data_IF_539135156305
#
_entry.id   IF_539135156305
#
_cell.length_a   1.000
_cell.length_b   1.000
_cell.length_c   1.000
_cell.angle_alpha   90.00
_cell.angle_beta   90.00
_cell.angle_gamma   90.00
#
_symmetry.space_group_name_H-M   'P 1'
#
loop_
_entity.id
_entity.type
_entity.pdbx_description
1 polymer ?
#
# COMPACT_ATOMS: atom_id res chain seq x y z
N UNK A 1 0.87 -80.75 -20.24
CA UNK A 1 -0.09 -79.20 -19.98
C UNK A 1 0.30 -78.42 -19.05
N UNK A 2 1.29 -77.63 -20.14
CA UNK A 2 2.22 -76.47 -19.08
C UNK A 2 1.08 -74.85 -19.79
N UNK A 3 0.45 -74.60 -18.55
CA UNK A 3 -0.25 -73.18 -18.57
C UNK A 3 1.11 -72.04 -18.95
N UNK A 4 0.67 -71.44 -19.76
CA UNK A 4 1.28 -70.18 -19.58
C UNK A 4 0.37 -68.98 -18.93
N UNK A 5 1.34 -68.04 -18.37
CA UNK A 5 0.63 -67.35 -17.28
C UNK A 5 0.88 -65.86 -17.89
N UNK A 6 0.12 -65.28 -18.84
CA UNK A 6 0.50 -64.12 -19.56
C UNK A 6 0.56 -62.65 -18.15
N UNK A 7 1.58 -62.07 -18.03
CA UNK A 7 1.58 -60.87 -17.49
C UNK A 7 1.56 -59.87 -18.12
N UNK A 8 0.39 -59.12 -17.81
CA UNK A 8 0.19 -57.76 -18.51
C UNK A 8 0.67 -56.63 -17.77
N UNK A 9 2.02 -55.97 -18.14
CA UNK A 9 2.71 -54.82 -17.33
C UNK A 9 1.57 -53.90 -17.89
N UNK A 10 1.02 -53.09 -17.07
CA UNK A 10 0.27 -51.74 -17.18
C UNK A 10 1.27 -50.54 -16.88
N UNK A 11 1.72 -50.07 -17.52
CA UNK A 11 2.54 -49.02 -17.85
C UNK A 11 2.00 -47.47 -17.30
N UNK A 12 2.15 -47.13 -16.43
CA UNK A 12 1.37 -45.46 -15.76
C UNK A 12 2.36 -44.72 -16.42
N UNK A 13 2.12 -44.12 -17.29
CA UNK A 13 2.62 -42.63 -18.12
C UNK A 13 1.97 -41.92 -16.89
N UNK A 14 3.03 -41.39 -16.22
CA UNK A 14 3.02 -40.37 -15.17
C UNK A 14 3.52 -38.79 -16.43
N UNK A 15 2.37 -38.02 -16.26
CA UNK A 15 2.48 -36.75 -17.33
C UNK A 15 2.66 -35.78 -16.29
N UNK A 16 3.94 -35.22 -16.05
CA UNK A 16 4.36 -34.43 -15.42
C UNK A 16 4.25 -33.06 -15.81
N UNK A 17 2.98 -32.78 -15.58
CA UNK A 17 2.30 -30.95 -15.74
C UNK A 17 3.86 -30.01 -15.16
N UNK A 18 4.42 -29.61 -16.06
CA UNK A 18 5.39 -28.66 -15.51
C UNK A 18 4.62 -27.09 -15.90
N UNK A 19 3.76 -26.63 -14.64
CA UNK A 19 3.63 -25.52 -14.16
C UNK A 19 4.38 -24.36 -14.62
N UNK A 20 4.51 -23.70 -15.41
CA UNK A 20 5.22 -22.62 -15.73
C UNK A 20 4.66 -21.35 -15.16
N UNK A 21 5.25 -21.60 -13.42
CA UNK A 21 5.33 -20.33 -12.56
C UNK A 21 5.76 -19.28 -13.09
N UNK A 22 5.29 -17.96 -14.19
CA UNK A 22 5.93 -17.03 -14.28
C UNK A 22 6.26 -16.06 -13.42
N UNK A 23 7.78 -15.87 -12.96
CA UNK A 23 7.94 -15.11 -12.31
C UNK A 23 7.27 -13.45 -12.33
N UNK A 24 7.35 -12.96 -10.61
CA UNK A 24 6.66 -12.03 -10.82
C UNK A 24 6.75 -10.43 -11.48
N UNK A 25 6.33 -10.25 -12.21
CA UNK A 25 6.78 -9.27 -13.08
C UNK A 25 6.66 -7.78 -12.36
N UNK A 26 8.62 -7.77 -12.96
CA UNK A 26 8.68 -6.31 -12.17
C UNK A 26 7.56 -5.28 -12.66
N UNK A 27 7.36 -3.91 -11.73
CA UNK A 27 6.24 -2.78 -12.38
C UNK A 27 7.05 -2.05 -12.66
N UNK A 28 6.73 -1.42 -13.97
CA UNK A 28 6.90 -0.97 -14.84
C UNK A 28 7.45 0.44 -14.04
N UNK A 29 8.47 1.19 -14.85
CA UNK A 29 8.67 2.36 -14.13
C UNK A 29 7.77 3.57 -14.22
N UNK A 30 7.75 4.48 -13.42
CA UNK A 30 6.38 5.35 -13.47
C UNK A 30 7.23 6.21 -14.59
N UNK A 31 6.00 7.46 -14.99
CA UNK A 31 6.34 7.77 -16.08
C UNK A 31 6.82 8.94 -16.30
N UNK A 32 8.12 9.06 -16.84
CA UNK A 32 9.06 9.99 -16.72
C UNK A 32 8.61 11.86 -16.51
N UNK A 33 8.04 12.25 -17.37
CA UNK A 33 7.31 13.29 -17.78
C UNK A 33 6.45 14.02 -16.12
N UNK A 34 5.78 12.64 -15.88
CA UNK A 34 4.79 13.22 -14.29
C UNK A 34 5.34 13.12 -13.38
N UNK A 35 6.76 12.44 -13.68
CA UNK A 35 7.63 12.23 -12.50
C UNK A 35 8.37 13.69 -12.19
N UNK A 36 8.74 14.18 -13.26
CA UNK A 36 9.49 15.94 -13.70
C UNK A 36 8.51 16.60 -13.38
N UNK A 37 7.40 16.82 -13.54
CA UNK A 37 5.98 17.50 -13.27
C UNK A 37 5.92 17.16 -11.79
N UNK A 38 5.87 16.32 -10.77
CA UNK A 38 5.40 16.62 -9.55
C UNK A 38 6.20 17.19 -8.74
N UNK A 39 7.75 16.62 -9.11
CA UNK A 39 9.33 17.16 -8.31
C UNK A 39 9.18 18.94 -8.60
N UNK A 40 8.36 19.24 -10.10
CA UNK A 40 8.77 20.38 -10.03
C UNK A 40 7.50 21.55 -9.37
N UNK A 41 6.38 20.83 -8.48
CA UNK A 41 5.30 21.32 -7.80
C UNK A 41 5.61 21.46 -7.20
N UNK A 42 4.90 22.62 -5.97
CA UNK A 42 4.64 22.91 -4.53
C UNK A 42 4.55 21.94 -3.70
N UNK A 43 4.44 21.36 -2.54
CA UNK A 43 4.04 20.51 -1.63
C UNK A 43 3.01 21.33 -0.68
N UNK A 44 1.84 21.37 -0.61
CA UNK A 44 0.69 22.25 -0.22
C UNK A 44 0.79 22.07 1.44
N UNK A 45 1.13 23.33 1.77
CA UNK A 45 1.34 23.46 3.51
C UNK A 45 0.08 22.88 4.13
N UNK A 46 -1.50 23.04 3.73
CA UNK A 46 -2.22 21.79 3.89
C UNK A 46 -2.76 20.63 3.47
N UNK A 47 -3.12 19.89 3.77
CA UNK A 47 -3.36 18.46 3.36
C UNK A 47 -5.19 18.14 3.83
N UNK A 48 -5.66 17.61 2.51
CA UNK A 48 -6.70 17.39 3.46
C UNK A 48 -6.74 16.03 4.50
N UNK A 49 -7.98 15.16 5.06
CA UNK A 49 -7.42 14.32 6.04
C UNK A 49 -8.02 13.60 5.04
N UNK A 50 -6.91 11.94 4.87
CA UNK A 50 -7.61 11.45 3.91
C UNK A 50 -8.27 10.38 4.62
N UNK A 51 -9.37 9.80 5.35
CA UNK A 51 -10.05 9.64 5.88
C UNK A 51 -11.95 9.73 5.87
N UNK A 52 -12.62 9.56 5.08
CA UNK A 52 -13.82 9.69 5.14
C UNK A 52 -14.53 9.77 6.32
N UNK A 53 -14.74 11.21 6.90
CA UNK A 53 -15.92 11.40 8.07
C UNK A 53 -14.88 11.38 9.13
N UNK A 54 -13.73 11.78 9.11
CA UNK A 54 -12.93 12.07 10.06
C UNK A 54 -12.78 13.95 10.23
N UNK A 55 -13.22 14.44 10.85
CA UNK A 55 -12.39 15.73 11.11
C UNK A 55 -11.30 16.08 11.52
N UNK A 56 -10.72 17.44 11.02
CA UNK A 56 -9.33 17.86 11.76
C UNK A 56 -8.81 17.90 13.20
N UNK A 57 -10.02 17.99 13.86
CA UNK A 57 -10.29 18.19 14.97
C UNK A 57 -9.95 16.94 15.94
N UNK A 58 -10.60 15.94 15.32
CA UNK A 58 -10.28 14.52 15.71
C UNK A 58 -8.98 13.57 15.33
N UNK A 59 -8.20 13.94 14.77
CA UNK A 59 -7.19 13.65 14.95
C UNK A 59 -5.83 13.66 15.82
N UNK A 60 -5.61 12.77 16.27
CA UNK A 60 -4.17 13.05 17.42
C UNK A 60 -2.87 12.49 16.76
N UNK A 61 -2.37 13.36 17.24
CA UNK A 61 -0.66 13.18 17.33
C UNK A 61 0.04 12.00 17.51
N UNK A 62 0.13 10.84 17.18
CA UNK A 62 0.94 9.76 17.76
C UNK A 62 2.31 9.53 16.81
N UNK A 63 2.87 10.53 16.16
CA UNK A 63 4.01 10.86 15.73
C UNK A 63 5.09 10.31 17.12
N UNK A 64 6.20 9.40 16.60
CA UNK A 64 7.32 9.46 17.23
C UNK A 64 6.74 8.51 18.71
N UNK A 65 5.43 7.89 18.80
CA UNK A 65 4.94 6.74 19.97
C UNK A 65 6.12 5.42 19.58
N UNK A 66 6.23 4.73 20.29
CA UNK A 66 7.08 3.52 20.34
C UNK A 66 6.37 2.73 19.81
N UNK A 67 7.04 1.87 18.93
CA UNK A 67 6.83 0.97 18.07
C UNK A 67 7.48 -0.61 18.30
N UNK A 68 7.03 -1.52 18.07
CA UNK A 68 7.74 -3.06 18.64
C UNK A 68 9.29 -3.32 17.75
N UNK A 69 10.17 -3.85 18.44
CA UNK A 69 11.42 -3.60 18.21
C UNK A 69 11.89 -2.52 17.76
N UNK A 70 11.73 -2.03 18.81
CA UNK A 70 12.52 -0.41 19.42
C UNK A 70 12.44 0.41 18.35
N UNK A 71 11.77 0.80 16.73
CA UNK A 71 11.05 1.65 16.21
C UNK A 71 10.41 2.91 17.06
N UNK A 72 10.33 3.79 16.11
CA UNK A 72 9.48 5.14 16.32
C UNK A 72 8.39 4.95 14.80
N UNK A 73 7.38 5.54 15.70
CA UNK A 73 5.99 5.80 14.58
C UNK A 73 6.21 7.06 13.53
N UNK A 74 6.78 6.22 12.27
CA UNK A 74 6.78 7.76 11.43
C UNK A 74 5.70 7.72 10.50
N UNK A 75 4.69 8.40 10.94
CA UNK A 75 3.06 8.28 10.73
C UNK A 75 2.45 9.06 11.87
N UNK A 76 0.80 8.90 11.40
CA UNK A 76 0.07 9.29 12.31
C UNK A 76 -0.84 8.10 12.54
N UNK A 77 -1.70 7.57 13.09
CA UNK A 77 -2.69 6.77 12.94
C UNK A 77 -4.20 7.14 13.23
N UNK A 78 -5.26 6.88 12.20
CA UNK A 78 -5.93 8.02 12.49
C UNK A 78 -7.22 6.86 12.11
N UNK A 79 -7.84 6.80 13.48
CA UNK A 79 -8.77 5.06 13.52
C UNK A 79 -10.24 5.80 12.73
N UNK A 80 -10.85 4.92 11.70
CA UNK A 80 -12.08 4.65 11.82
C UNK A 80 -12.48 3.26 12.00
N UNK A 81 -14.02 3.25 11.39
CA UNK A 81 -14.44 1.35 11.66
C UNK A 81 -13.79 0.94 9.67
N UNK A 82 -13.66 -0.61 9.80
CA UNK A 82 -13.24 -0.93 8.72
C UNK A 82 -14.42 -0.83 7.75
N UNK A 83 -13.08 -0.26 6.42
CA UNK A 83 -14.26 -0.52 4.96
C UNK A 83 -14.52 1.58 5.09
N UNK A 84 -14.09 2.10 5.94
CA UNK A 84 -14.32 3.86 5.60
C UNK A 84 -13.39 3.81 4.51
N UNK A 85 -13.84 5.01 3.55
CA UNK A 85 -12.82 4.77 2.23
C UNK A 85 -11.81 6.31 2.51
N UNK A 86 -10.87 5.88 1.82
CA UNK A 86 -9.74 6.18 2.11
C UNK A 86 -9.52 6.89 0.55
N UNK A 87 -9.13 8.21 0.81
CA UNK A 87 -8.79 9.00 -0.12
C UNK A 87 -7.25 9.70 -0.48
N UNK A 88 -7.00 10.06 -1.70
CA UNK A 88 -5.54 11.02 -1.83
C UNK A 88 -5.03 12.02 -1.06
N UNK A 89 -4.55 11.76 -0.32
CA UNK A 89 -4.42 13.56 0.33
C UNK A 89 -3.58 14.77 -0.64
N UNK A 90 -3.47 14.24 -1.73
CA UNK A 90 -2.52 14.91 -3.01
C UNK A 90 -2.58 14.27 -4.30
N UNK A 91 -2.57 15.36 -5.44
CA UNK A 91 -2.58 14.39 -6.63
C UNK A 91 -0.79 14.06 -6.87
N UNK A 92 -1.02 12.52 -7.91
CA UNK A 92 0.14 12.03 -8.14
C UNK A 92 0.47 10.75 -8.74
N UNK A 93 1.19 9.79 -9.05
CA UNK A 93 1.65 8.81 -9.11
C UNK A 93 1.35 7.35 -8.01
N UNK A 94 0.58 6.84 -8.87
CA UNK A 94 0.27 5.61 -7.74
C UNK A 94 1.77 4.95 -7.99
N UNK A 95 2.66 4.83 -6.86
CA UNK A 95 3.71 4.28 -7.22
C UNK A 95 4.46 2.17 -6.97
N UNK A 96 3.21 2.49 -5.92
CA UNK A 96 3.16 0.68 -5.29
C UNK A 96 2.00 0.18 -5.04
N UNK A 97 1.49 -0.78 -4.92
CA UNK A 97 0.79 -1.40 -4.34
C UNK A 97 1.13 -2.89 -3.86
N UNK A 98 1.13 -3.01 -2.42
CA UNK A 98 1.88 -4.40 -2.16
C UNK A 98 0.81 -4.85 -0.82
N UNK A 99 1.49 -6.02 -0.63
CA UNK A 99 0.81 -6.38 0.73
C UNK A 99 2.12 -7.20 1.51
N UNK A 100 2.49 -6.81 2.80
CA UNK A 100 3.53 -7.13 3.49
C UNK A 100 3.25 -7.48 5.00
N UNK A 101 4.63 -7.75 6.17
CA UNK A 101 4.12 -8.03 7.27
C UNK A 101 3.72 -6.71 8.10
N UNK A 102 4.47 -5.93 7.65
CA UNK A 102 4.20 -4.86 8.45
C UNK A 102 3.25 -4.04 8.37
N UNK A 103 2.75 -3.38 7.34
CA UNK A 103 1.97 -2.27 6.64
C UNK A 103 0.92 -2.98 6.39
N UNK A 104 0.36 -4.35 5.87
CA UNK A 104 -0.37 -5.10 5.49
C UNK A 104 -0.55 -4.72 3.68
N UNK A 105 -1.91 -4.33 3.52
CA UNK A 105 -1.95 -4.06 1.83
C UNK A 105 -2.02 -2.28 2.27
N UNK A 106 -0.84 -1.92 1.27
CA UNK A 106 -0.45 -0.39 1.28
C UNK A 106 -0.18 0.29 -0.03
N UNK A 107 -0.61 1.34 -0.18
CA UNK A 107 -0.01 2.36 -1.39
C UNK A 107 0.60 3.23 -0.85
N UNK A 108 1.75 3.27 -1.83
CA UNK A 108 2.69 4.02 -1.88
C UNK A 108 2.32 5.42 -2.86
N UNK A 109 2.33 6.90 -2.66
CA UNK A 109 2.36 7.88 -4.38
C UNK A 109 3.31 8.89 -4.19
N UNK A 110 3.97 8.78 -5.13
CA UNK A 110 5.02 10.44 -5.59
C UNK A 110 3.68 11.18 -5.87
N UNK A 111 3.87 12.21 -5.34
CA UNK A 111 3.07 13.33 -4.80
C UNK A 111 4.25 14.79 -5.35
N UNK A 112 3.19 16.42 -4.96
CA UNK A 112 4.55 17.14 -5.49
C UNK A 112 5.62 17.35 -4.21
N UNK A 113 6.32 18.21 -5.14
CA UNK A 113 7.32 18.54 -4.88
C UNK A 113 8.65 17.08 -4.23
N UNK A 114 8.12 16.14 -5.26
CA UNK A 114 8.60 14.35 -5.41
C UNK A 114 8.75 13.85 -3.35
N UNK A 115 7.66 14.40 -2.86
CA UNK A 115 7.46 13.89 -1.95
C UNK A 115 6.37 12.19 -2.12
N UNK A 116 6.44 11.76 -0.74
CA UNK A 116 6.14 10.53 -0.91
C UNK A 116 5.05 10.19 0.43
N UNK A 117 4.00 9.30 0.07
CA UNK A 117 2.33 9.42 0.91
C UNK A 117 2.62 7.78 1.15
N UNK A 118 2.42 7.55 2.20
CA UNK A 118 2.38 6.15 2.50
C UNK A 118 0.93 5.90 3.14
N UNK A 119 -0.14 4.79 2.84
CA UNK A 119 -0.94 4.61 3.43
C UNK A 119 -0.58 2.95 3.70
N UNK A 120 -1.06 2.88 5.00
CA UNK A 120 -1.02 1.73 5.27
C UNK A 120 -1.98 0.92 6.40
N UNK A 121 -1.79 -0.31 6.63
CA UNK A 121 -3.30 -1.47 7.40
C UNK A 121 -4.41 -1.14 6.79
N UNK A 122 -3.92 -0.73 4.56
CA UNK A 122 -5.75 -1.13 4.49
C UNK A 122 -6.46 -2.15 4.55
N UNK A 123 -7.75 -2.29 4.74
CA UNK A 123 -8.75 -3.57 3.89
C UNK A 123 -8.73 -4.09 2.75
N UNK A 124 -8.40 -3.10 1.73
CA UNK A 124 -8.54 -3.28 0.42
C UNK A 124 -7.57 -2.17 -0.42
N UNK A 125 -7.01 -2.27 -1.64
CA UNK A 125 -6.77 -0.97 -2.52
C UNK A 125 -8.18 -0.80 -3.38
N UNK A 126 -8.48 0.28 -4.10
CA UNK A 126 -10.09 0.52 -4.90
C UNK A 126 -9.86 -0.13 -5.86
N UNK A 127 -10.60 -0.53 -6.08
CA UNK A 127 -11.09 -1.75 -7.22
C UNK A 127 -10.45 -1.18 -8.53
N UNK A 128 -9.58 -1.48 -9.75
CA UNK A 128 -9.29 -1.24 -11.08
C UNK A 128 -7.83 0.16 -10.43
N UNK A 129 -7.57 0.01 -9.69
CA UNK A 129 -6.11 1.15 -9.07
C UNK A 129 -5.62 0.32 -9.60
N UNK A 130 -4.15 0.87 -10.38
CA UNK A 130 -2.73 0.33 -11.21
C UNK A 130 -1.26 0.72 -10.58
N UNK A 131 -0.26 0.43 -10.46
CA UNK A 131 0.51 1.10 -10.56
C UNK A 131 0.89 2.01 -11.82
N UNK A 132 1.47 3.15 -11.61
CA UNK A 132 1.72 4.07 -12.39
C UNK A 132 0.42 4.84 -12.83
N UNK A 133 -0.81 4.89 -12.10
CA UNK A 133 -1.75 5.48 -12.60
C UNK A 133 -1.99 6.97 -11.56
N UNK A 134 -1.92 7.87 -12.65
CA UNK A 134 -2.30 9.65 -12.24
C UNK A 134 -3.71 9.45 -11.22
N UNK A 135 -3.53 9.89 -9.88
CA UNK A 135 -4.30 10.18 -8.94
C UNK A 135 -4.77 11.94 -9.03
N UNK A 136 -6.18 12.34 -8.72
CA UNK A 136 -6.27 13.60 -7.82
C UNK A 136 -6.31 13.96 -6.57
N UNK A 137 -6.11 14.82 -6.13
CA UNK A 137 -6.30 14.88 -4.67
C UNK A 137 -7.50 14.85 -4.13
N UNK A 138 -7.70 13.81 -3.35
CA UNK A 138 -9.47 13.17 -2.68
C UNK A 138 -9.98 12.15 -3.93
N UNK A 139 -9.30 11.33 -4.75
CA UNK A 139 -9.68 10.66 -5.31
C UNK A 139 -9.71 9.34 -4.22
N UNK A 140 -10.98 8.36 -4.31
CA UNK A 140 -10.32 7.32 -3.55
C UNK A 140 -10.15 6.09 -4.17
N UNK A 141 -8.51 5.64 -3.26
CA UNK A 141 -7.60 4.96 -3.47
C UNK A 141 -7.58 3.90 -2.98
N UNK A 142 -8.40 3.71 -1.51
CA UNK A 142 -9.05 1.81 -0.63
C UNK A 142 -9.73 2.29 0.28
N UNK A 143 -9.72 1.54 1.06
CA UNK A 143 -10.37 1.08 2.61
C UNK A 143 -9.38 0.78 3.80
N UNK A 144 -9.98 1.69 4.94
CA UNK A 144 -9.47 1.49 6.17
C UNK A 144 -9.90 0.36 6.63
N UNK A 145 -8.60 -0.57 6.61
CA UNK A 145 -8.67 -2.01 7.58
C UNK A 145 -7.36 -2.04 8.87
N UNK A 146 -7.05 -3.20 9.32
CA UNK A 146 -6.09 -3.57 10.34
C UNK A 146 -5.13 -4.62 9.78
N UNK A 147 -4.77 -4.51 8.44
CA UNK A 147 -3.69 -5.64 8.06
C UNK A 147 -2.58 -5.17 8.27
N UNK A 148 -1.92 -6.45 8.24
CA UNK A 148 -0.13 -6.73 8.88
C UNK A 148 0.12 -6.51 10.24
N UNK A 149 0.77 -5.44 10.72
CA UNK A 149 1.17 -6.08 12.13
C UNK A 149 0.25 -5.28 13.04
N UNK A 150 -1.07 -4.62 12.31
CA UNK A 150 -2.37 -3.84 12.94
C UNK A 150 -3.62 -4.63 13.07
N UNK A 151 -3.60 -6.22 12.95
CA UNK A 151 -4.08 -7.30 13.34
C UNK A 151 -5.00 -7.39 13.90
N UNK A 152 -4.57 -7.02 15.16
CA UNK A 152 -5.17 -7.22 16.59
C UNK A 152 -5.60 -5.74 16.95
N UNK A 153 -5.61 -4.86 16.39
CA UNK A 153 -5.63 -3.18 17.05
C UNK A 153 -7.37 -2.92 16.68
N UNK A 154 -7.64 -2.00 17.04
CA UNK A 154 -8.67 -1.47 16.03
C UNK A 154 -8.13 -0.99 14.60
N UNK A 155 -8.98 -0.85 13.79
CA UNK A 155 -8.86 -0.28 12.73
C UNK A 155 -8.75 1.06 12.66
N UNK A 156 -7.42 1.76 11.65
CA UNK A 156 -7.24 2.65 11.43
C UNK A 156 -6.27 2.43 9.76
N UNK A 157 -6.74 3.86 9.52
CA UNK A 157 -5.26 4.50 8.35
C UNK A 157 -3.88 4.55 9.41
N UNK A 158 -2.82 4.15 8.68
CA UNK A 158 -1.41 3.97 9.13
C UNK A 158 -1.26 5.39 8.00
N UNK A 159 -1.02 6.62 8.40
CA UNK A 159 -0.74 7.74 7.07
C UNK A 159 1.25 8.30 7.66
N UNK A 160 1.72 8.06 6.54
CA UNK A 160 3.00 8.64 6.76
C UNK A 160 3.47 9.75 5.06
N UNK A 161 4.48 10.74 5.42
CA UNK A 161 4.81 11.58 4.88
C UNK A 161 6.50 11.62 4.91
N UNK A 162 6.76 11.10 3.38
CA UNK A 162 8.10 11.13 3.74
C UNK A 162 8.97 12.33 2.20
N UNK A 163 10.04 12.91 2.70
CA UNK A 163 10.26 14.06 1.64
C UNK A 163 11.93 14.02 0.95
N UNK A 164 12.23 12.95 1.32
CA UNK A 164 13.83 12.61 0.59
C UNK A 164 13.69 11.48 -0.39
N UNK A 165 12.62 10.50 -0.27
CA UNK A 165 12.31 9.70 -0.85
C UNK A 165 11.41 8.57 -0.25
N UNK A 166 11.24 7.38 -1.00
CA UNK A 166 10.22 6.35 -0.52
C UNK A 166 10.33 5.94 0.39
N UNK A 167 10.22 6.03 1.86
CA UNK A 167 10.60 5.54 3.23
C UNK A 167 11.75 6.11 3.99
N UNK A 168 11.67 7.33 3.29
CA UNK A 168 13.57 8.18 3.95
C UNK A 168 12.58 9.47 3.76
N UNK A 169 13.24 10.33 5.20
CA UNK A 169 13.08 11.47 5.65
C UNK A 169 11.62 11.91 5.92
N UNK A 170 11.18 10.82 7.26
CA UNK A 170 9.99 11.10 7.68
C UNK A 170 9.71 12.03 8.25
N UNK A 171 8.65 12.84 8.18
CA UNK A 171 8.15 13.99 8.56
C UNK A 171 6.67 13.66 9.20
N UNK A 172 6.41 14.90 10.82
CA UNK A 172 4.84 14.49 10.86
C UNK A 172 4.02 14.73 10.09
N UNK A 173 3.20 14.08 9.65
CA UNK A 173 2.14 14.59 8.82
C UNK A 173 0.90 15.00 9.71
N UNK A 174 0.49 15.00 10.79
CA UNK A 174 0.23 16.02 12.17
C UNK A 174 -0.18 17.09 11.33
N UNK A 175 1.01 17.53 11.22
CA UNK A 175 1.23 19.26 11.24
C UNK A 175 0.31 19.83 9.49
N UNK A 176 0.56 19.18 8.82
CA UNK A 176 -0.08 18.83 7.21
C UNK A 176 -1.50 18.78 7.44
N UNK A 177 -1.84 17.85 8.15
CA UNK A 177 -3.56 17.56 8.01
C UNK A 177 -4.51 18.28 9.27
N UNK A 178 -3.73 19.07 10.33
CA UNK A 178 -4.13 19.68 11.40
C UNK A 178 -5.08 21.24 10.56
#
# INVERSE_FOLDING_TARGET
MRRFVSHFSLGFLIILLAACASAPKKPAPLPPAQVIKLKSMQLPNRLPVPVKGIDRDELKDTWGAARSQGRSHEGIDILAPRGTKVYSATEGLVADLRNNNLGGKVIWILGPAGTWHYYAHLDGHKRGLNVGDYIKKGDLIGYVGNTGNARYTSPHLHYGLYLDGKGRGAVNPYSYLR
#
